data_IF_393390460784
#
_entry.id   IF_393390460784
#
_cell.length_a   1.000
_cell.length_b   1.000
_cell.length_c   1.000
_cell.angle_alpha   90.00
_cell.angle_beta   90.00
_cell.angle_gamma   90.00
#
_symmetry.space_group_name_H-M   'P 1'
#
loop_
_entity.id
_entity.type
_entity.pdbx_description
1 polymer ?
#
# COMPACT_ATOMS: atom_id res chain seq x y z
N UNK A 1 24.76 7.89 24.90
CA UNK A 1 24.36 7.40 23.58
C UNK A 1 22.92 7.01 23.19
N UNK A 2 22.33 7.45 22.45
CA UNK A 2 21.18 7.23 22.03
C UNK A 2 21.15 6.21 21.05
N UNK A 3 21.03 5.09 21.85
CA UNK A 3 20.76 3.40 20.89
C UNK A 3 19.07 3.57 21.07
N UNK A 4 18.51 4.02 19.96
CA UNK A 4 17.26 3.82 19.44
C UNK A 4 16.98 2.59 19.69
N UNK A 5 15.80 2.10 20.02
CA UNK A 5 15.12 0.86 20.55
C UNK A 5 15.50 -0.11 19.53
N UNK A 6 15.97 -1.45 19.17
CA UNK A 6 15.43 -2.38 18.30
C UNK A 6 14.43 -2.45 17.60
N UNK A 7 13.39 -2.01 18.22
CA UNK A 7 11.79 -2.26 17.88
C UNK A 7 11.56 -1.19 17.16
N UNK A 8 12.33 -0.07 17.05
CA UNK A 8 11.86 1.01 16.25
C UNK A 8 12.77 0.86 15.05
N UNK A 9 13.50 0.09 14.76
CA UNK A 9 14.26 -0.16 13.88
C UNK A 9 13.04 -1.13 12.87
N UNK A 10 12.58 -2.15 13.55
CA UNK A 10 11.57 -3.28 12.88
C UNK A 10 10.13 -2.46 12.10
N UNK A 11 9.87 -1.59 13.15
CA UNK A 11 8.77 -0.78 12.91
C UNK A 11 8.49 -0.21 11.61
N UNK A 12 10.00 0.43 11.10
CA UNK A 12 10.09 1.18 10.11
C UNK A 12 9.58 0.00 8.71
N UNK A 13 9.73 -0.99 8.44
CA UNK A 13 9.81 -2.07 7.91
C UNK A 13 8.31 -2.71 7.49
N UNK A 14 7.49 -2.46 8.63
CA UNK A 14 5.80 -2.77 8.85
C UNK A 14 5.67 -1.59 7.93
N UNK A 15 5.99 -0.42 8.08
CA UNK A 15 5.49 0.94 7.98
C UNK A 15 5.85 1.14 6.23
N UNK A 16 6.92 1.01 5.77
CA UNK A 16 7.44 0.96 4.22
C UNK A 16 6.50 -0.64 3.50
N UNK A 17 6.08 -1.97 4.13
CA UNK A 17 6.19 -2.86 3.56
C UNK A 17 3.86 -2.25 2.91
N UNK A 18 3.36 -1.90 3.67
CA UNK A 18 2.37 -0.96 3.97
C UNK A 18 2.29 -0.31 2.93
N UNK A 19 3.25 0.58 2.58
CA UNK A 19 3.08 1.83 2.06
C UNK A 19 3.71 1.31 0.39
N UNK A 20 4.23 0.18 0.47
CA UNK A 20 4.76 -0.59 -0.83
C UNK A 20 3.31 -1.43 -1.20
N UNK A 21 2.65 -2.22 -0.42
CA UNK A 21 1.69 -2.78 -0.94
C UNK A 21 0.74 -1.64 -1.33
N UNK A 22 -0.05 -0.40 -0.94
CA UNK A 22 -0.28 0.32 -0.96
C UNK A 22 -0.16 1.04 -2.53
N UNK A 23 1.38 1.48 -2.89
CA UNK A 23 1.63 2.23 -4.02
C UNK A 23 1.47 0.75 -5.06
N UNK A 24 1.63 -0.44 -5.15
CA UNK A 24 1.71 -0.86 -6.39
C UNK A 24 0.23 -1.35 -6.58
N UNK A 25 -0.78 -1.45 -5.35
CA UNK A 25 -2.62 -1.53 -5.69
C UNK A 25 -2.44 -0.25 -6.79
N UNK A 26 -2.36 0.91 -6.46
CA UNK A 26 -2.80 1.97 -7.15
C UNK A 26 -2.38 1.86 -8.29
N UNK A 27 -1.13 1.28 -8.75
CA UNK A 27 -0.48 1.63 -10.15
C UNK A 27 -0.79 0.15 -10.74
N UNK A 28 -1.31 -0.54 -10.13
CA UNK A 28 -1.86 -1.93 -11.03
C UNK A 28 -3.83 -1.53 -11.21
N UNK A 29 -4.15 -0.60 -10.29
CA UNK A 29 -5.74 -0.21 -10.72
C UNK A 29 -5.65 0.95 -11.76
N UNK A 30 -4.55 1.88 -12.05
CA UNK A 30 -4.28 2.93 -12.68
C UNK A 30 -3.53 2.95 -13.91
N UNK A 31 -2.73 1.67 -14.17
CA UNK A 31 -1.65 1.25 -15.18
C UNK A 31 -1.77 0.29 -15.62
N UNK A 32 -1.56 -0.65 -14.96
CA UNK A 32 -1.30 -2.20 -15.09
C UNK A 32 -3.28 -2.60 -15.67
N UNK A 33 -3.81 -2.42 -15.18
CA UNK A 33 -5.59 -2.69 -15.27
C UNK A 33 -6.42 -1.78 -14.62
N UNK A 34 -7.17 -0.73 -15.48
CA UNK A 34 -8.21 -0.09 -15.35
C UNK A 34 -9.55 -0.53 -15.86
N UNK A 35 -10.26 -0.79 -14.67
CA UNK A 35 -11.57 -1.80 -14.76
C UNK A 35 -12.34 -0.63 -15.31
N UNK A 36 -13.00 -0.86 -16.52
CA UNK A 36 -14.03 -0.37 -17.11
C UNK A 36 -15.79 -0.98 -16.82
N UNK A 37 -16.50 -1.04 -15.48
CA UNK A 37 -17.51 -1.86 -15.37
C UNK A 37 -18.42 -0.56 -16.42
N UNK A 38 -19.46 -1.32 -17.03
CA UNK A 38 -20.33 -0.64 -18.45
C UNK A 38 -21.70 -1.22 -17.61
N UNK A 39 -22.62 -0.11 -17.17
CA UNK A 39 -23.85 -0.39 -16.96
C UNK A 39 -24.85 -0.23 -17.94
N UNK A 40 -26.40 -1.02 -17.73
CA UNK A 40 -26.50 -1.57 -16.66
C UNK A 40 -25.93 -3.25 -15.58
N UNK A 41 -25.41 -3.82 -17.39
CA UNK A 41 -24.77 -4.64 -17.23
C UNK A 41 -23.70 -5.27 -15.96
N UNK A 42 -23.60 -6.05 -15.11
CA UNK A 42 -22.54 -6.56 -14.07
C UNK A 42 -21.30 -7.46 -14.31
N UNK A 43 -21.20 -6.29 -15.74
CA UNK A 43 -19.95 -7.13 -16.71
C UNK A 43 -19.13 -5.42 -16.64
N UNK A 44 -17.69 -5.97 -16.84
CA UNK A 44 -16.43 -5.12 -17.37
C UNK A 44 -15.61 -5.34 -17.86
N UNK A 45 -14.69 -4.50 -18.87
CA UNK A 45 -13.77 -4.28 -19.81
C UNK A 45 -12.34 -4.09 -18.37
N UNK A 46 -11.39 -5.34 -19.16
CA UNK A 46 -10.26 -4.80 -18.90
C UNK A 46 -9.15 -3.91 -19.65
N UNK A 47 -8.99 -3.04 -19.12
CA UNK A 47 -8.55 -1.82 -19.67
C UNK A 47 -6.93 -1.74 -19.68
N UNK A 48 -5.94 -1.34 -19.74
CA UNK A 48 -4.34 -1.32 -19.82
C UNK A 48 -3.43 -1.73 -20.59
N UNK A 49 -2.28 -2.27 -19.75
CA UNK A 49 -1.04 -2.94 -19.80
C UNK A 49 -1.73 -4.45 -20.40
N UNK A 50 -2.79 -4.96 -19.36
CA UNK A 50 -2.85 -6.24 -19.68
C UNK A 50 -4.43 -6.77 -20.88
N UNK A 51 -4.54 -5.67 -21.47
CA UNK A 51 -5.57 -5.93 -22.26
C UNK A 51 -5.07 -6.62 -23.50
N UNK A 52 -3.88 -6.72 -24.00
CA UNK A 52 -3.32 -7.56 -24.99
C UNK A 52 -4.00 -9.25 -24.40
N UNK A 53 -3.55 -9.63 -23.40
CA UNK A 53 -4.47 -11.09 -22.97
C UNK A 53 -5.58 -11.32 -23.38
N UNK A 54 -7.01 -10.78 -23.69
CA UNK A 54 -7.88 -10.32 -24.30
C UNK A 54 -8.89 -11.46 -22.99
N UNK A 55 -9.32 -12.55 -23.18
CA UNK A 55 -9.96 -13.61 -22.38
C UNK A 55 -9.13 -13.65 -20.75
N UNK A 56 -7.96 -14.05 -20.98
CA UNK A 56 -7.36 -14.58 -19.61
C UNK A 56 -6.95 -13.33 -19.09
N UNK A 57 -6.79 -11.55 -19.43
CA UNK A 57 -7.26 -10.54 -18.54
C UNK A 57 -7.74 -9.96 -17.53
N UNK A 58 -9.29 -10.38 -17.43
CA UNK A 58 -9.94 -10.37 -16.40
C UNK A 58 -9.67 -10.80 -15.47
N UNK A 59 -9.55 -12.25 -15.77
CA UNK A 59 -8.77 -13.12 -14.25
C UNK A 59 -7.93 -12.64 -13.89
N UNK A 60 -7.08 -13.02 -14.51
CA UNK A 60 -5.30 -12.28 -13.98
C UNK A 60 -5.47 -11.26 -13.31
N UNK A 61 -6.09 -10.09 -13.88
CA UNK A 61 -6.23 -8.89 -13.05
C UNK A 61 -6.96 -8.84 -12.34
N UNK A 62 -8.39 -9.90 -11.72
CA UNK A 62 -9.03 -10.28 -10.49
C UNK A 62 -7.97 -10.87 -9.37
N UNK A 63 -6.91 -11.63 -9.90
CA UNK A 63 -6.04 -12.68 -9.00
C UNK A 63 -5.32 -11.48 -8.61
N UNK A 64 -4.45 -10.58 -9.13
CA UNK A 64 -3.58 -9.41 -8.53
C UNK A 64 -4.33 -8.82 -8.01
N UNK A 65 -5.49 -8.10 -8.29
CA UNK A 65 -5.97 -6.89 -7.27
C UNK A 65 -6.15 -7.66 -5.85
N UNK A 66 -6.99 -8.77 -5.78
CA UNK A 66 -7.56 -9.69 -4.73
C UNK A 66 -6.01 -9.79 -3.80
N UNK A 67 -4.91 -10.27 -4.54
CA UNK A 67 -4.07 -10.74 -4.07
C UNK A 67 -3.10 -9.23 -3.30
N UNK A 68 -3.23 -8.01 -3.99
CA UNK A 68 -2.33 -6.78 -3.39
C UNK A 68 -3.54 -6.45 -2.13
N UNK A 69 -4.74 -6.07 -2.35
CA UNK A 69 -5.53 -5.46 -1.51
C UNK A 69 -5.51 -6.52 -0.39
N UNK A 70 -5.37 -7.83 -0.22
CA UNK A 70 -5.14 -8.64 0.82
C UNK A 70 -3.70 -8.11 1.76
N UNK A 71 -3.08 -8.18 0.67
CA UNK A 71 -1.42 -7.65 1.04
C UNK A 71 -1.62 -6.34 1.71
N UNK A 72 -2.19 -5.55 1.37
CA UNK A 72 -2.51 -4.19 2.39
C UNK A 72 -3.25 -4.60 3.69
N UNK A 73 -3.97 -5.33 3.64
CA UNK A 73 -4.89 -5.46 4.76
C UNK A 73 -3.95 -6.43 5.80
N UNK A 74 -3.27 -7.47 5.39
CA UNK A 74 -2.07 -8.04 6.44
C UNK A 74 -0.94 -7.57 6.72
N UNK A 75 -0.63 -6.36 5.89
CA UNK A 75 0.36 -5.49 6.01
C UNK A 75 -0.09 -4.66 7.34
N UNK A 76 -0.98 -4.29 6.97
CA UNK A 76 -1.41 -3.50 8.78
C UNK A 76 -1.50 -4.26 9.70
N UNK A 77 -2.50 -5.47 9.78
CA UNK A 77 -2.71 -6.03 10.63
C UNK A 77 -1.49 -6.56 11.54
N UNK A 78 0.01 -6.86 10.58
CA UNK A 78 1.21 -7.49 11.13
C UNK A 78 1.77 -6.12 12.20
N UNK A 79 1.48 -4.86 11.52
CA UNK A 79 1.97 -3.61 12.10
C UNK A 79 1.26 -3.44 13.16
N UNK A 80 -0.10 -3.65 13.67
CA UNK A 80 -0.65 -3.59 14.69
C UNK A 80 -0.59 -4.74 15.92
N UNK A 81 -0.28 -6.17 15.26
CA UNK A 81 0.62 -7.18 16.52
C UNK A 81 2.11 -6.65 16.66
N UNK A 82 2.91 -6.09 15.78
CA UNK A 82 4.03 -5.64 16.46
C UNK A 82 3.93 -4.57 17.33
N UNK A 83 2.83 -3.43 17.14
CA UNK A 83 2.42 -2.88 17.90
C UNK A 83 2.12 -2.90 19.29
N UNK A 84 1.26 -4.00 19.12
CA UNK A 84 0.75 -4.80 20.65
C UNK A 84 1.96 -5.47 21.55
N UNK A 85 3.13 -6.00 20.63
CA UNK A 85 3.94 -6.76 21.09
C UNK A 85 4.89 -5.56 21.96
N UNK A 86 4.93 -4.29 21.04
CA UNK A 86 5.98 -3.05 22.12
C UNK A 86 5.49 -2.56 22.72
N UNK A 87 3.92 -2.48 22.85
CA UNK A 87 3.53 -2.08 24.46
C UNK A 87 3.51 -3.28 25.40
N UNK A 88 3.66 -3.49 25.14
CA UNK A 88 3.10 -5.06 25.61
C UNK A 88 4.82 -5.73 26.59
N UNK A 89 5.68 -4.81 25.83
CA UNK A 89 7.54 -5.78 25.97
C UNK A 89 7.61 -7.02 25.48
N UNK A 90 6.72 -7.59 24.48
CA UNK A 90 7.79 -9.09 23.85
C UNK A 90 7.80 -8.37 22.07
N UNK A 91 8.49 -7.80 21.99
CA UNK A 91 8.91 -7.50 20.62
C UNK A 91 9.89 -8.50 20.25
N UNK A 92 10.79 -9.39 21.14
CA UNK A 92 11.63 -10.65 20.74
C UNK A 92 10.89 -11.87 19.87
N UNK A 93 9.78 -11.72 19.58
CA UNK A 93 8.99 -12.75 18.82
C UNK A 93 9.39 -11.84 17.02
N UNK A 94 8.99 -10.42 17.59
CA UNK A 94 9.47 -10.36 16.23
C UNK A 94 10.31 -10.57 15.37
N UNK A 95 11.85 -10.43 16.30
CA UNK A 95 13.01 -10.22 15.75
C UNK A 95 13.45 -11.67 15.22
N UNK A 96 12.88 -12.85 15.76
CA UNK A 96 13.69 -14.13 15.41
C UNK A 96 12.90 -14.13 13.56
N UNK A 97 14.31 -14.10 12.86
CA UNK A 97 14.35 -14.18 11.42
C UNK A 97 12.99 -15.28 11.00
N UNK A 98 12.80 -16.50 11.51
CA UNK A 98 12.16 -17.50 11.42
C UNK A 98 10.69 -17.09 11.18
N UNK A 99 10.05 -16.24 12.16
CA UNK A 99 8.87 -15.49 12.05
C UNK A 99 8.60 -14.54 11.14
N UNK A 100 9.78 -13.70 11.06
CA UNK A 100 9.68 -12.95 9.88
C UNK A 100 9.19 -13.00 8.05
N UNK A 101 10.38 -14.29 8.09
CA UNK A 101 10.23 -15.13 6.72
C UNK A 101 8.16 -15.79 6.67
N UNK A 102 7.93 -16.37 8.02
CA UNK A 102 6.68 -16.85 8.13
C UNK A 102 5.32 -15.81 8.12
N UNK A 103 5.63 -14.39 8.47
CA UNK A 103 4.92 -13.59 8.23
C UNK A 103 4.59 -13.24 6.51
N UNK A 104 6.03 -12.75 6.27
CA UNK A 104 6.55 -12.48 5.14
C UNK A 104 5.62 -13.83 3.78
N UNK A 105 5.80 -15.15 3.91
CA UNK A 105 4.87 -16.31 3.77
C UNK A 105 3.61 -16.42 3.46
N UNK A 106 2.77 -15.77 5.19
CA UNK A 106 1.54 -15.96 5.22
C UNK A 106 0.97 -14.55 4.53
N UNK A 107 1.53 -13.39 3.86
CA UNK A 107 1.38 -12.56 3.23
C UNK A 107 0.90 -12.90 2.30
N UNK A 108 1.88 -13.66 1.36
CA UNK A 108 2.06 -13.73 -0.18
C UNK A 108 0.99 -14.81 -0.43
N UNK A 109 0.86 -16.16 0.38
CA UNK A 109 -0.19 -17.36 0.50
C UNK A 109 -1.52 -17.41 0.83
N UNK A 110 -1.66 -16.75 1.76
CA UNK A 110 -2.84 -16.79 2.71
C UNK A 110 -4.11 -16.65 1.23
N UNK A 111 -4.13 -15.22 0.71
CA UNK A 111 -5.21 -14.88 -0.18
C UNK A 111 -4.94 -15.83 -1.24
N UNK A 112 -4.33 -16.80 -2.00
CA UNK A 112 -4.47 -17.85 -3.05
C UNK A 112 -5.64 -18.86 -2.80
N UNK A 113 -5.95 -19.63 -2.11
CA UNK A 113 -7.05 -19.96 -1.89
C UNK A 113 -8.21 -19.78 -2.27
N UNK A 114 -8.87 -17.88 -1.86
CA UNK A 114 -9.83 -17.24 -1.96
C UNK A 114 -9.62 -16.95 -3.68
N UNK A 115 -8.47 -16.85 -4.25
CA UNK A 115 -8.59 -16.44 -5.43
C UNK A 115 -8.99 -17.82 -6.25
N UNK A 116 -8.27 -19.01 -5.89
CA UNK A 116 -8.91 -19.83 -6.58
C UNK A 116 -10.10 -20.58 -6.66
N UNK A 117 -10.63 -19.99 -5.15
CA UNK A 117 -12.62 -20.55 -4.99
C UNK A 117 -13.43 -19.53 -6.00
N UNK A 118 -12.63 -18.51 -6.23
CA UNK A 118 -13.50 -17.64 -7.49
C UNK A 118 -13.46 -17.52 -8.57
N UNK A 119 -12.36 -18.78 -9.21
CA UNK A 119 -12.45 -19.25 -10.87
C UNK A 119 -13.29 -20.82 -10.78
N UNK A 120 -13.77 -20.93 -9.90
CA UNK A 120 -14.69 -22.09 -9.80
C UNK A 120 -16.62 -21.66 -9.74
N UNK A 121 -16.55 -20.02 -9.51
CA UNK A 121 -17.57 -19.80 -9.72
C UNK A 121 -17.97 -19.35 -11.04
N UNK A 122 -16.85 -18.50 -11.59
CA UNK A 122 -17.13 -18.11 -13.09
C UNK A 122 -17.72 -18.62 -13.87
N UNK A 123 -18.56 -18.61 -15.11
CA UNK A 123 -19.24 -19.60 -15.53
C UNK A 123 -18.39 -18.73 -17.10
N UNK A 124 -18.45 -20.21 -18.10
CA UNK A 124 -17.10 -19.89 -19.14
C UNK A 124 -17.98 -18.46 -20.04
N UNK A 125 -16.86 -17.79 -20.34
CA UNK A 125 -17.08 -17.04 -21.48
C UNK A 125 -17.84 -16.75 -22.68
N UNK A 126 -17.91 -17.96 -23.15
CA UNK A 126 -18.96 -18.60 -23.88
C UNK A 126 -20.69 -18.21 -23.07
N UNK A 127 -20.75 -18.52 -22.26
CA UNK A 127 -22.34 -18.30 -21.82
C UNK A 127 -22.24 -17.31 -21.15
N UNK A 128 -21.40 -16.24 -20.42
CA UNK A 128 -21.29 -15.00 -20.21
C UNK A 128 -22.05 -14.08 -21.04
N UNK A 129 -21.29 -14.46 -22.43
CA UNK A 129 -21.64 -13.16 -23.54
C UNK A 129 -22.56 -13.68 -24.21
N UNK A 130 -23.35 -14.98 -24.15
CA UNK A 130 -25.04 -15.17 -24.54
C UNK A 130 -26.02 -14.78 -23.73
N UNK A 131 -25.75 -14.76 -22.43
CA UNK A 131 -26.55 -14.09 -21.55
C UNK A 131 -26.43 -12.22 -21.63
N UNK A 132 -25.55 -11.87 -22.25
CA UNK A 132 -25.27 -10.24 -22.01
C UNK A 132 -25.54 -9.83 -23.36
N UNK A 133 -25.67 -10.95 -24.59
CA UNK A 133 -26.26 -10.73 -26.11
C UNK A 133 -27.65 -10.89 -25.76
N UNK A 134 -28.12 -11.48 -25.01
CA UNK A 134 -30.13 -11.97 -24.93
C UNK A 134 -30.51 -10.86 -23.97
N UNK A 135 -29.80 -9.96 -23.54
CA UNK A 135 -30.27 -9.75 -22.01
C UNK A 135 -30.00 -8.03 -22.53
N UNK A 136 -28.76 -7.68 -22.94
CA UNK A 136 -28.30 -6.52 -23.30
C UNK A 136 -28.09 -6.56 -24.38
N UNK A 137 -28.53 -6.34 -25.40
CA UNK A 137 -27.67 -6.34 -26.60
C UNK A 137 -26.95 -4.91 -27.25
N UNK A 138 -27.34 -3.93 -26.63
CA UNK A 138 -26.72 -3.05 -27.30
C UNK A 138 -25.21 -3.05 -26.21
N UNK A 139 -25.02 -3.87 -25.28
CA UNK A 139 -23.76 -4.03 -24.26
C UNK A 139 -22.86 -4.86 -25.43
N UNK A 140 -23.37 -5.67 -25.73
CA UNK A 140 -23.45 -6.74 -26.27
C UNK A 140 -22.28 -6.07 -27.71
N UNK A 141 -22.98 -5.51 -28.09
CA UNK A 141 -22.27 -4.75 -29.39
C UNK A 141 -21.14 -4.04 -28.91
N UNK A 142 -21.16 -3.03 -27.77
CA UNK A 142 -19.45 -2.72 -27.54
C UNK A 142 -18.59 -3.32 -27.14
N UNK A 143 -19.04 -4.47 -26.75
CA UNK A 143 -17.69 -5.60 -26.36
C UNK A 143 -17.03 -5.96 -26.91
N UNK A 144 -17.85 -6.58 -28.18
CA UNK A 144 -17.46 -7.50 -29.69
C UNK A 144 -16.66 -6.15 -30.00
N UNK A 145 -17.07 -5.12 -30.46
CA UNK A 145 -16.18 -3.55 -31.06
C UNK A 145 -14.98 -3.42 -30.72
N UNK A 146 -14.77 -3.71 -29.14
CA UNK A 146 -13.72 -3.33 -28.25
C UNK A 146 -12.74 -4.25 -27.70
N UNK A 147 -12.92 -5.36 -28.26
CA UNK A 147 -12.24 -6.75 -27.72
C UNK A 147 -12.22 -6.48 -26.44
N UNK A 148 -13.34 -6.05 -25.38
CA UNK A 148 -13.18 -6.44 -24.24
C UNK A 148 -13.38 -7.69 -24.12
N UNK A 149 -13.00 -8.40 -22.36
CA UNK A 149 -13.18 -9.21 -21.69
C UNK A 149 -14.90 -9.28 -21.24
N UNK A 150 -15.46 -10.01 -21.28
CA UNK A 150 -17.04 -9.86 -20.58
C UNK A 150 -16.98 -10.80 -19.23
N UNK A 151 -16.83 -10.21 -18.12
CA UNK A 151 -16.73 -10.66 -16.59
C UNK A 151 -18.32 -10.57 -16.44
N UNK A 152 -19.12 -11.40 -17.28
CA UNK A 152 -20.93 -11.37 -16.73
C UNK A 152 -20.81 -12.77 -15.56
N UNK A 153 -21.18 -12.01 -14.24
CA UNK A 153 -21.56 -13.03 -13.06
C UNK A 153 -22.95 -13.18 -13.27
N UNK A 154 -23.48 -14.76 -13.18
CA UNK A 154 -24.83 -14.43 -12.25
C UNK A 154 -25.10 -14.28 -10.78
N UNK A 155 -25.69 -13.20 -10.67
CA UNK A 155 -25.84 -12.57 -9.52
C UNK A 155 -26.01 -13.95 -7.79
N UNK A 156 -26.95 -14.77 -8.59
CA UNK A 156 -27.09 -15.80 -7.65
C UNK A 156 -26.22 -16.89 -7.17
N UNK A 157 -25.39 -16.95 -8.11
CA UNK A 157 -23.96 -17.85 -7.84
C UNK A 157 -22.85 -16.98 -6.93
N UNK A 158 -22.76 -15.91 -7.39
CA UNK A 158 -22.39 -15.05 -6.41
C UNK A 158 -22.63 -14.35 -5.28
N UNK A 159 -23.80 -14.89 -4.63
CA UNK A 159 -24.56 -14.04 -3.59
C UNK A 159 -23.77 -14.83 -2.34
N UNK A 160 -23.53 -16.37 -2.63
CA UNK A 160 -23.31 -17.10 -1.01
C UNK A 160 -21.62 -16.28 -1.04
N UNK A 161 -20.80 -16.07 -2.05
CA UNK A 161 -19.44 -15.63 -1.78
C UNK A 161 -19.30 -14.20 -0.97
N UNK A 162 -20.41 -13.93 -1.70
CA UNK A 162 -21.06 -12.46 -1.26
C UNK A 162 -20.96 -12.25 0.47
N UNK A 163 -21.79 -12.88 0.68
CA UNK A 163 -22.42 -13.22 2.52
C UNK A 163 -20.82 -13.81 2.78
N UNK A 164 -19.88 -14.80 2.33
CA UNK A 164 -18.86 -15.09 3.08
C UNK A 164 -17.80 -14.41 3.22
N UNK A 165 -17.41 -13.19 2.06
CA UNK A 165 -16.58 -12.30 2.24
C UNK A 165 -16.86 -11.60 3.28
N UNK A 166 -18.29 -11.17 3.06
CA UNK A 166 -18.94 -10.03 4.03
C UNK A 166 -18.51 -10.58 5.56
N UNK A 167 -18.54 -11.77 5.72
CA UNK A 167 -18.79 -12.58 6.54
C UNK A 167 -17.28 -12.20 7.37
N UNK A 168 -16.82 -13.05 6.29
CA UNK A 168 -14.86 -12.50 6.86
C UNK A 168 -14.28 -11.17 7.18
N UNK A 169 -15.08 -10.64 6.06
CA UNK A 169 -14.58 -9.11 6.59
C UNK A 169 -15.30 -8.40 7.61
N UNK A 170 -16.41 -8.99 8.27
CA UNK A 170 -16.82 -8.41 9.59
C UNK A 170 -15.84 -8.96 11.12
N UNK A 171 -15.35 -10.44 10.48
CA UNK A 171 -14.46 -11.09 11.80
C UNK A 171 -13.06 -10.10 11.46
N UNK A 172 -12.47 -9.99 10.32
CA UNK A 172 -11.21 -8.86 10.13
C UNK A 172 -11.74 -7.80 11.00
N UNK A 173 -12.56 -6.80 10.60
CA UNK A 173 -12.93 -5.70 11.22
C UNK A 173 -13.02 -5.65 12.84
N UNK A 174 -13.77 -6.71 13.17
CA UNK A 174 -13.74 -7.33 14.89
C UNK A 174 -12.35 -7.46 15.27
N UNK A 175 -11.17 -8.29 14.67
CA UNK A 175 -9.90 -8.28 15.22
C UNK A 175 -9.09 -6.86 15.02
N UNK A 176 -9.45 -6.24 14.19
CA UNK A 176 -8.86 -4.68 14.31
C UNK A 176 -9.67 -3.76 15.64
N UNK A 177 -10.42 -3.98 15.54
CA UNK A 177 -11.07 -3.17 16.59
C UNK A 177 -10.84 -3.79 17.83
N UNK A 178 -10.71 -4.68 18.17
CA UNK A 178 -9.97 -5.30 19.75
C UNK A 178 -8.87 -4.96 19.69
N UNK A 179 -7.98 -5.19 18.38
CA UNK A 179 -6.23 -4.93 18.40
C UNK A 179 -6.10 -3.74 19.22
N UNK A 180 -6.89 -2.62 18.45
CA UNK A 180 -7.02 -1.25 18.74
C UNK A 180 -7.63 -0.94 20.26
N UNK A 181 -8.13 -1.27 20.30
CA UNK A 181 -8.53 -1.09 21.86
C UNK A 181 -7.43 -1.72 23.00
N UNK A 182 -7.03 -2.74 22.65
CA UNK A 182 -5.90 -3.13 23.51
C UNK A 182 -4.92 -2.19 23.54
N UNK A 183 -4.35 -1.80 21.97
CA UNK A 183 -3.22 -0.61 22.16
C UNK A 183 -3.47 0.52 23.09
N UNK A 184 -4.83 1.38 22.89
CA UNK A 184 -5.21 1.97 23.91
C UNK A 184 -5.08 1.92 25.27
N UNK A 185 -5.44 0.80 25.52
CA UNK A 185 -5.51 0.56 26.71
C UNK A 185 -4.26 0.05 27.90
N UNK A 186 -3.14 -0.47 26.66
CA UNK A 186 -1.66 -0.54 26.92
C UNK A 186 -0.99 0.84 26.99
N UNK A 187 -1.79 1.61 26.01
CA UNK A 187 -1.27 3.61 25.81
C UNK A 187 -1.52 4.02 27.38
N UNK A 188 -2.84 3.66 27.85
CA UNK A 188 -3.22 4.26 29.25
C UNK A 188 -2.68 4.01 29.87
N UNK A 189 -1.95 2.22 30.47
CA UNK A 189 -1.27 2.13 31.44
C UNK A 189 0.38 3.06 31.24
N UNK A 190 1.13 2.69 30.19
CA UNK A 190 2.32 3.49 29.77
C UNK A 190 2.34 4.82 30.15
N UNK A 191 1.44 5.66 30.20
CA UNK A 191 1.60 6.83 30.36
C UNK A 191 2.09 7.16 32.10
N UNK A 192 1.62 6.06 32.98
CA UNK A 192 2.08 6.12 34.61
C UNK A 192 3.09 5.74 34.85
N UNK A 193 3.53 4.65 33.96
CA UNK A 193 5.03 4.14 34.14
C UNK A 193 5.99 4.36 33.39
N UNK A 194 6.28 5.13 32.17
CA UNK A 194 7.01 5.30 31.55
C UNK A 194 7.57 7.02 31.46
N UNK A 195 8.55 7.58 31.11
CA UNK A 195 8.97 8.85 31.06
C UNK A 195 8.10 9.25 29.80
N UNK A 196 7.21 10.51 30.05
CA UNK A 196 6.86 11.49 28.87
C UNK A 196 7.39 11.52 27.50
N UNK A 197 8.28 11.37 27.64
CA UNK A 197 9.48 11.37 26.07
C UNK A 197 8.52 10.12 25.52
N UNK A 198 8.54 9.02 26.21
CA UNK A 198 8.42 7.75 26.12
C UNK A 198 7.08 7.48 25.04
N UNK A 199 6.47 8.02 26.22
CA UNK A 199 4.90 7.43 25.71
C UNK A 199 4.53 8.21 24.81
N UNK A 200 4.75 9.65 24.53
CA UNK A 200 4.50 10.20 23.43
C UNK A 200 5.32 9.82 22.09
N UNK A 201 6.61 9.28 21.98
CA UNK A 201 6.78 8.13 21.03
C UNK A 201 5.34 7.11 20.55
N UNK A 202 5.13 6.67 21.58
CA UNK A 202 4.54 5.50 21.72
C UNK A 202 2.91 5.79 20.90
N UNK A 203 2.52 7.35 21.39
CA UNK A 203 1.21 7.55 21.51
C UNK A 203 1.01 8.60 19.72
N UNK A 204 2.57 9.04 19.55
CA UNK A 204 2.34 9.44 18.24
C UNK A 204 2.33 8.07 17.00
N UNK A 205 3.16 7.03 16.82
CA UNK A 205 3.63 5.89 16.41
C UNK A 205 1.96 5.18 16.31
N UNK A 206 1.18 4.89 17.14
CA UNK A 206 0.30 4.26 17.42
C UNK A 206 -0.83 4.68 16.63
N UNK A 207 -1.09 6.53 17.14
CA UNK A 207 -2.19 7.46 16.24
C UNK A 207 -1.67 7.08 14.66
N UNK A 208 -0.43 7.71 14.32
CA UNK A 208 -0.52 7.08 12.70
C UNK A 208 -0.61 6.22 11.90
N UNK A 209 -0.33 4.63 12.41
CA UNK A 209 -0.90 3.35 12.23
C UNK A 209 -2.49 3.40 12.40
N UNK A 210 -3.10 3.94 13.11
CA UNK A 210 -4.85 4.22 12.72
C UNK A 210 -5.06 5.00 11.78
N UNK A 211 -4.15 5.99 11.27
CA UNK A 211 -4.40 6.80 10.56
C UNK A 211 -4.45 5.79 9.08
N UNK A 212 -3.48 5.04 8.73
CA UNK A 212 -3.40 4.18 7.64
C UNK A 212 -4.21 2.88 7.91
N UNK A 213 -4.91 2.79 8.93
CA UNK A 213 -6.21 1.73 8.25
C UNK A 213 -7.64 2.64 8.60
N UNK A 214 -7.55 3.88 8.74
CA UNK A 214 -8.99 4.55 9.03
C UNK A 214 -8.82 4.82 7.51
N UNK A 215 -8.16 5.80 6.97
CA UNK A 215 -8.15 6.63 5.88
C UNK A 215 -8.19 5.75 4.58
N UNK A 216 -8.19 4.24 4.47
CA UNK A 216 -8.23 3.40 3.27
C UNK A 216 -9.86 3.13 3.51
N UNK A 217 -9.96 2.87 4.79
CA UNK A 217 -11.17 2.30 5.03
C UNK A 217 -12.71 3.73 4.43
N UNK A 218 -12.07 4.67 4.78
CA UNK A 218 -13.34 5.90 4.62
C UNK A 218 -13.40 6.04 3.59
N UNK A 219 -11.87 6.45 2.66
CA UNK A 219 -12.37 6.76 1.17
C UNK A 219 -12.79 5.15 0.21
N UNK A 220 -12.17 4.10 0.36
CA UNK A 220 -12.67 3.16 -0.17
C UNK A 220 -14.32 2.75 0.00
N UNK A 221 -14.59 2.84 1.32
CA UNK A 221 -16.33 1.93 1.31
C UNK A 221 -17.19 3.18 1.10
N UNK A 222 -16.80 4.39 0.93
CA UNK A 222 -17.46 5.72 0.76
C UNK A 222 -17.61 5.62 -0.49
N UNK A 223 -16.40 5.39 -1.55
CA UNK A 223 -16.17 5.18 -2.94
C UNK A 223 -17.04 3.94 -3.29
N UNK A 224 -17.04 2.87 -2.81
CA UNK A 224 -18.10 1.48 -2.99
C UNK A 224 -19.72 1.75 -2.52
N UNK A 225 -19.99 2.79 -1.81
CA UNK A 225 -21.33 2.47 -0.96
C UNK A 225 -21.68 3.55 -2.18
N UNK A 226 -21.22 4.87 -2.69
CA UNK A 226 -21.56 5.95 -3.27
C UNK A 226 -22.23 5.12 -5.33
N UNK A 227 -21.07 4.17 -5.09
CA UNK A 227 -21.32 3.69 -6.56
C UNK A 227 -22.47 2.58 -6.41
N UNK A 228 -22.42 1.97 -5.31
CA UNK A 228 -23.39 0.85 -5.06
C UNK A 228 -24.79 1.06 -5.01
N UNK A 229 -25.05 2.36 -4.54
CA UNK A 229 -25.95 3.32 -4.08
C UNK A 229 -26.73 3.69 -5.77
N UNK A 230 -25.57 4.18 -6.89
CA UNK A 230 -25.92 4.58 -7.98
C UNK A 230 -26.50 3.49 -8.87
N UNK A 231 -25.63 2.39 -9.08
CA UNK A 231 -26.08 1.52 -9.33
C UNK A 231 -27.41 0.46 -8.87
N UNK A 232 -27.56 0.72 -7.67
CA UNK A 232 -29.10 0.05 -6.97
C UNK A 232 -30.35 1.08 -7.64
N UNK A 233 -29.90 2.32 -7.63
CA UNK A 233 -30.97 3.75 -8.27
C UNK A 233 -31.16 3.70 -9.57
N UNK A 234 -30.24 2.64 -10.42
CA UNK A 234 -30.14 2.90 -12.13
C UNK A 234 -29.78 4.31 -12.06
N UNK A 235 -28.96 5.38 -12.20
CA UNK A 235 -28.67 5.91 -12.05
C UNK A 235 -28.35 6.58 -13.31
N UNK A 236 -28.67 7.44 -14.25
CA UNK A 236 -28.33 7.91 -15.28
C UNK A 236 -26.73 8.31 -15.37
N UNK A 237 -26.43 8.47 -14.24
CA UNK A 237 -24.84 9.14 -14.20
C UNK A 237 -24.04 8.26 -13.16
N UNK A 238 -24.29 6.81 -13.29
CA UNK A 238 -23.62 5.35 -12.78
C UNK A 238 -22.44 5.69 -13.07
N UNK A 239 -21.98 5.94 -14.49
CA UNK A 239 -20.87 5.77 -15.15
C UNK A 239 -19.77 6.68 -14.58
N UNK A 240 -20.50 8.21 -14.69
CA UNK A 240 -19.48 9.18 -14.25
C UNK A 240 -19.62 8.83 -12.48
N UNK A 241 -20.32 8.83 -11.59
CA UNK A 241 -20.01 8.66 -10.30
C UNK A 241 -18.73 7.27 -10.11
N UNK A 242 -18.87 6.70 -11.15
CA UNK A 242 -17.82 4.83 -10.51
C UNK A 242 -16.67 6.12 -11.32
N UNK A 243 -16.30 6.74 -12.26
CA UNK A 243 -15.11 7.13 -12.15
C UNK A 243 -14.80 7.99 -11.11
N UNK A 244 -15.37 9.04 -10.82
CA UNK A 244 -15.11 10.12 -9.51
C UNK A 244 -15.17 9.13 -8.01
N UNK A 245 -15.57 8.40 -8.23
CA UNK A 245 -15.58 7.74 -6.95
C UNK A 245 -14.38 6.55 -6.91
N UNK A 246 -13.68 6.00 -8.28
CA UNK A 246 -12.78 5.53 -8.33
C UNK A 246 -11.43 6.20 -7.98
N UNK A 247 -11.38 7.36 -8.89
CA UNK A 247 -10.04 8.44 -8.78
C UNK A 247 -10.25 8.77 -7.30
N UNK A 248 -11.24 9.08 -6.12
CA UNK A 248 -11.27 9.40 -5.29
C UNK A 248 -10.42 8.28 -4.26
N UNK A 249 -11.39 6.97 -4.19
CA UNK A 249 -10.66 5.69 -3.97
C UNK A 249 -9.22 5.60 -3.89
N UNK A 250 -8.39 5.41 -5.00
CA UNK A 250 -6.74 5.78 -5.48
C UNK A 250 -6.45 6.89 -4.78
N UNK A 251 -6.84 8.13 -4.43
CA UNK A 251 -6.09 8.90 -3.40
C UNK A 251 -5.65 8.74 -2.36
N UNK A 252 -6.44 7.38 -1.57
CA UNK A 252 -6.12 6.92 -0.19
C UNK A 252 -4.12 6.50 0.25
N UNK A 253 -3.76 6.17 -0.75
CA UNK A 253 -2.41 6.08 -0.58
C UNK A 253 -1.43 7.16 -0.75
N UNK A 254 -2.13 8.51 -0.97
CA UNK A 254 -1.48 9.72 -1.12
C UNK A 254 -2.02 10.43 0.05
N UNK A 255 -3.14 10.04 0.39
CA UNK A 255 -3.64 10.78 1.74
C UNK A 255 -2.50 9.83 2.51
N UNK A 256 -2.39 8.95 2.98
CA UNK A 256 -1.83 8.51 4.06
C UNK A 256 -0.24 8.91 3.86
N UNK A 257 0.48 9.06 2.63
CA UNK A 257 1.92 9.04 2.76
C UNK A 257 2.04 10.67 3.78
N UNK A 258 0.82 11.44 2.79
CA UNK A 258 0.97 12.83 3.33
C UNK A 258 0.56 12.77 4.75
N UNK A 259 0.03 12.17 5.73
CA UNK A 259 -0.25 11.70 6.75
C UNK A 259 1.10 10.98 7.74
N UNK A 260 1.74 10.34 7.15
CA UNK A 260 2.69 9.84 7.25
C UNK A 260 3.89 10.77 7.90
N UNK A 261 4.01 11.78 6.83
CA UNK A 261 5.24 12.84 7.32
C UNK A 261 4.37 13.46 8.05
N UNK A 262 3.14 14.16 7.98
CA UNK A 262 2.80 15.10 8.62
C UNK A 262 3.22 14.63 9.97
N UNK A 263 2.80 13.55 10.40
CA UNK A 263 2.62 12.77 12.03
C UNK A 263 4.25 12.43 12.25
N UNK A 264 4.87 11.86 12.02
CA UNK A 264 6.00 11.20 12.19
C UNK A 264 6.88 12.43 11.92
N UNK A 265 7.79 12.63 12.80
CA UNK A 265 9.16 13.62 12.76
C UNK A 265 10.16 12.81 11.88
N UNK A 266 10.77 11.89 11.88
CA UNK A 266 11.77 11.19 10.95
C UNK A 266 11.55 11.18 9.64
N UNK A 267 10.34 11.38 9.06
CA UNK A 267 9.63 11.60 7.72
C UNK A 267 10.24 13.08 7.42
N UNK A 268 9.23 13.77 8.31
CA UNK A 268 9.92 14.97 7.94
C UNK A 268 11.26 16.16 8.25
N UNK A 269 11.91 15.10 8.83
CA UNK A 269 13.16 15.87 8.68
C UNK A 269 13.81 15.06 7.77
N UNK A 270 13.44 13.79 7.19
CA UNK A 270 14.10 13.51 5.86
C UNK A 270 13.57 14.16 4.50
N UNK A 271 11.97 14.95 4.56
CA UNK A 271 12.03 15.84 3.70
C UNK A 271 12.97 17.22 3.65
N UNK A 272 13.16 17.16 4.46
CA UNK A 272 13.01 18.88 4.96
C UNK A 272 15.02 18.82 4.02
N UNK A 273 15.70 18.04 4.86
CA UNK A 273 17.18 17.55 4.53
C UNK A 273 16.91 17.07 2.78
N UNK A 274 16.22 16.47 2.48
CA UNK A 274 16.31 16.14 0.51
C UNK A 274 15.98 17.46 -0.21
N UNK A 275 15.20 18.80 0.68
CA UNK A 275 14.76 19.82 0.08
C UNK A 275 16.15 20.72 -0.05
N UNK A 276 16.83 20.53 1.45
CA UNK A 276 18.10 21.42 1.54
C UNK A 276 19.42 21.19 0.77
N UNK A 277 19.41 19.95 0.50
CA UNK A 277 20.26 19.08 0.05
C UNK A 277 19.97 19.66 -1.68
N UNK A 278 18.85 19.76 -2.64
CA UNK A 278 18.69 20.23 -3.63
C UNK A 278 18.31 21.67 -3.80
N UNK A 279 19.26 22.49 -2.69
CA UNK A 279 19.29 23.64 -2.98
C UNK A 279 21.00 23.95 -2.70
N UNK A 280 21.40 23.15 -1.73
CA UNK A 280 22.80 23.32 -1.58
C UNK A 280 23.91 22.44 -2.99
N UNK A 281 23.39 22.07 -3.52
CA UNK A 281 23.95 21.19 -5.17
C UNK A 281 23.97 22.30 -6.03
N UNK A 282 23.34 23.09 -6.24
CA UNK A 282 23.19 24.51 -7.45
C UNK A 282 24.02 25.38 -7.40
N UNK A 283 25.21 25.11 -5.79
CA UNK A 283 25.95 26.72 -5.40
C UNK A 283 27.11 26.40 -5.35
N UNK A 284 27.60 24.86 -5.77
CA UNK A 284 28.89 24.51 -5.67
C UNK A 284 29.91 23.90 -6.37
N UNK A 285 29.81 24.41 -7.75
CA UNK A 285 29.86 24.05 -9.19
C UNK A 285 31.33 25.14 -9.52
N UNK A 286 31.13 26.44 -8.83
CA UNK A 286 32.52 27.28 -8.96
C UNK A 286 33.36 27.77 -8.01
N UNK A 287 33.17 27.14 -6.97
CA UNK A 287 34.37 27.61 -5.62
C UNK A 287 35.14 26.06 -5.29
N UNK A 288 34.82 24.20 -5.74
CA UNK A 288 36.08 23.45 -5.38
C UNK A 288 37.01 23.44 -6.37
N UNK A 289 37.31 24.20 -7.45
CA UNK A 289 38.58 24.09 -8.27
C UNK A 289 39.39 24.89 -8.10
N UNK A 290 39.03 26.11 -7.16
CA UNK A 290 40.13 27.23 -6.38
C UNK A 290 40.89 26.10 -5.21
N UNK A 291 40.26 25.46 -4.55
CA UNK A 291 40.86 25.29 -3.25
C UNK A 291 41.46 23.60 -3.30
N UNK A 292 41.96 23.20 -4.33
CA UNK A 292 42.50 21.72 -4.52
C UNK A 292 43.59 22.18 -5.01
N UNK A 293 43.75 23.22 -5.83
CA UNK A 293 45.48 23.73 -6.34
C UNK A 293 46.09 24.17 -5.72
N UNK A 294 45.70 24.74 -4.78
CA UNK A 294 46.36 25.79 -3.25
C UNK A 294 47.14 24.32 -2.60
N UNK A 295 46.34 23.14 -2.05
CA UNK A 295 46.47 22.25 -1.38
C UNK A 295 47.80 21.40 -1.88
N UNK A 296 47.82 21.22 -3.20
CA UNK A 296 48.96 20.08 -4.10
C UNK A 296 50.13 21.44 -4.16
N UNK A 297 50.12 22.37 -4.28
CA UNK A 297 51.51 23.15 -4.19
C UNK A 297 51.97 23.39 -2.66
N UNK A 298 50.98 23.32 -1.53
CA UNK A 298 51.76 23.32 -0.23
C UNK A 298 52.76 21.52 0.13
N UNK A 299 51.71 20.51 -0.56
CA UNK A 299 52.23 19.26 0.29
C UNK A 299 53.78 18.74 -0.66
N UNK A 300 53.65 19.56 -2.03
CA UNK A 300 55.25 19.47 -2.75
C UNK A 300 55.98 20.16 -2.45
N UNK A 301 56.22 21.02 -1.63
CA UNK A 301 57.01 21.95 -1.09
C UNK A 301 57.55 21.42 0.04
N UNK A 302 56.90 20.37 0.92
CA UNK A 302 57.29 20.03 1.71
C UNK A 302 58.04 18.82 1.93
N UNK A 303 57.45 18.23 0.99
CA UNK A 303 58.61 16.86 0.58
C UNK A 303 59.97 17.21 -0.47
N UNK A 304 60.42 18.03 -0.74
CA UNK A 304 61.72 18.47 -1.30
C UNK A 304 62.87 18.62 -0.04
N UNK A 305 62.49 19.28 1.08
CA UNK A 305 63.10 19.55 2.08
C UNK A 305 63.29 18.80 2.98
N UNK A 306 63.14 17.74 3.05
CA UNK A 306 63.39 16.31 3.87
C UNK A 306 64.30 15.10 3.00
N UNK A 307 64.59 15.46 2.07
CA UNK A 307 65.40 14.68 0.85
C UNK A 307 66.42 14.59 0.90
N UNK A 308 67.34 15.69 1.26
CA UNK A 308 68.30 16.12 1.37
C UNK A 308 69.63 15.63 2.71
N UNK A 309 68.98 15.32 3.76
CA UNK A 309 69.24 14.95 4.88
C UNK A 309 69.76 13.80 5.25
N UNK A 310 70.05 12.51 4.83
CA UNK A 310 70.53 11.36 4.96
C UNK A 310 71.70 10.58 3.80
N UNK A 311 73.12 11.03 3.75
CA UNK A 311 73.92 10.26 3.91
C UNK A 311 74.95 9.53 4.63
N UNK A 312 75.22 8.22 5.24
CA UNK A 312 75.83 7.89 6.28
C UNK A 312 77.68 7.82 6.02
N UNK A 313 78.32 7.90 6.84
CA UNK A 313 79.98 7.55 7.09
C UNK A 313 79.83 5.83 8.17
#
# INVERSE_FOLDING_TARGET
MFHTPTSMKIYKWFLLNISICSYLLDIFLTIIFIPLPIFPVLGGCALGIISPLRSFAPYLAWFIYTQLLSMCGISIMFALLFRLAAIYGRTELFEKKSVMLGLVAFQVFYPLPLVYAVRWVHPNENEASLLVKRDHPYAYAFYSTHSCTLLAIDVAHLLPYFYLALALMTVIMLIYFVSIGFIARGLKRMKSVRSEKTYQMHKTLSVSLLFQFIVPICMIVSADLTFSVAVLFKLSSAQTIFYVTFIFSTLHTTANSVLMIALIRPYRDALISLMHFGKYSKGKDTTAHSTFVLKTVAVQRSTDVTRRKTIPF
#
